data_IF_421806527864
#
_entry.id   IF_421806527864
#
_cell.length_a   1.000
_cell.length_b   1.000
_cell.length_c   1.000
_cell.angle_alpha   90.00
_cell.angle_beta   90.00
_cell.angle_gamma   90.00
#
_symmetry.space_group_name_H-M   'P 1'
#
loop_
_entity.id
_entity.type
_entity.pdbx_description
1 polymer ?
#
# COMPACT_ATOMS: atom_id res chain seq x y z
N UNK A 1 -20.76 -14.32 -12.01
CA UNK A 1 -19.64 -13.26 -11.62
C UNK A 1 -19.46 -11.91 -11.79
N UNK A 2 -19.69 -11.58 -13.24
CA UNK A 2 -20.23 -9.97 -13.75
C UNK A 2 -21.26 -9.21 -12.80
N UNK A 3 -22.46 -10.05 -12.17
CA UNK A 3 -23.63 -9.43 -11.40
C UNK A 3 -23.09 -9.42 -10.22
N UNK A 4 -22.26 -10.16 -9.69
CA UNK A 4 -21.58 -9.69 -8.10
C UNK A 4 -20.41 -8.88 -8.07
N UNK A 5 -20.36 -8.84 -9.17
CA UNK A 5 -18.87 -7.12 -9.28
C UNK A 5 -19.56 -5.73 -8.98
N UNK A 6 -20.51 -5.88 -10.05
CA UNK A 6 -21.36 -4.69 -10.29
C UNK A 6 -22.44 -4.19 -8.97
N UNK A 7 -23.05 -5.33 -8.19
CA UNK A 7 -23.95 -5.03 -7.22
C UNK A 7 -22.68 -4.26 -6.16
N UNK A 8 -21.11 -4.62 -6.38
CA UNK A 8 -20.55 -4.52 -5.35
C UNK A 8 -20.09 -2.50 -5.30
N UNK A 9 -20.17 -2.80 -6.59
CA UNK A 9 -19.17 -1.68 -7.30
C UNK A 9 -20.40 -0.68 -6.80
N UNK A 10 -22.15 -0.77 -7.57
CA UNK A 10 -22.89 0.11 -6.81
C UNK A 10 -23.59 0.57 -5.12
N UNK A 11 -22.75 -0.24 -4.82
CA UNK A 11 -22.99 -0.74 -2.86
C UNK A 11 -21.53 0.51 -2.45
N UNK A 12 -20.42 1.07 -3.55
CA UNK A 12 -19.81 1.96 -2.51
C UNK A 12 -19.69 3.21 -1.86
N UNK A 13 -21.01 3.59 -2.29
CA UNK A 13 -22.01 4.79 -1.46
C UNK A 13 -22.41 4.40 -0.36
N UNK A 14 -22.74 2.78 0.38
CA UNK A 14 -23.24 2.77 1.31
C UNK A 14 -22.62 2.46 2.69
N UNK A 15 -22.84 2.90 3.95
CA UNK A 15 -22.74 2.93 5.04
C UNK A 15 -21.87 1.44 5.12
N UNK A 16 -20.28 1.64 5.66
CA UNK A 16 -19.38 0.54 5.89
C UNK A 16 -20.03 -0.84 6.30
N UNK A 17 -21.11 -0.55 7.65
CA UNK A 17 -21.48 -1.79 8.37
C UNK A 17 -22.28 -2.81 7.26
N UNK A 18 -23.72 -2.08 6.06
CA UNK A 18 -23.98 -2.61 5.16
C UNK A 18 -22.73 -3.33 3.85
N UNK A 19 -22.31 -2.12 3.56
CA UNK A 19 -21.22 -2.58 2.43
C UNK A 19 -20.00 -3.90 2.90
N UNK A 20 -19.41 -3.57 4.26
CA UNK A 20 -18.99 -4.94 4.81
C UNK A 20 -19.94 -6.68 4.63
N UNK A 21 -21.11 -6.36 4.80
CA UNK A 21 -21.99 -7.61 4.53
C UNK A 21 -22.25 -7.96 3.41
N UNK A 22 -21.95 -6.89 2.32
CA UNK A 22 -21.87 -7.09 0.65
C UNK A 22 -20.50 -7.84 0.88
N UNK A 23 -19.72 -6.93 1.27
CA UNK A 23 -18.06 -7.98 0.88
C UNK A 23 -17.86 -9.34 1.36
N UNK A 24 -18.35 -9.36 2.60
CA UNK A 24 -18.36 -11.04 3.49
C UNK A 24 -18.92 -12.03 2.32
N UNK A 25 -20.25 -11.71 1.55
CA UNK A 25 -20.93 -12.83 0.73
C UNK A 25 -20.05 -12.66 -0.92
N UNK A 26 -19.64 -11.53 -1.55
CA UNK A 26 -19.05 -11.37 -2.51
C UNK A 26 -17.65 -12.31 -2.16
N UNK A 27 -16.89 -12.30 -1.17
CA UNK A 27 -15.33 -13.29 -0.86
C UNK A 27 -16.34 -14.34 -0.47
N UNK A 28 -17.38 -15.00 0.11
CA UNK A 28 -17.46 -16.29 0.12
C UNK A 28 -17.90 -16.63 -1.33
N UNK A 29 -18.80 -16.35 -2.12
CA UNK A 29 -19.34 -16.54 -3.64
C UNK A 29 -17.86 -16.98 -4.31
N UNK A 30 -16.55 -15.79 -4.44
CA UNK A 30 -15.60 -15.97 -5.20
C UNK A 30 -14.54 -16.93 -4.27
N UNK A 31 -14.71 -18.02 -3.56
CA UNK A 31 -13.95 -18.31 -2.63
C UNK A 31 -12.79 -17.84 -2.19
N UNK A 32 -12.65 -16.41 -2.24
CA UNK A 32 -11.23 -15.59 -1.98
C UNK A 32 -11.15 -15.94 -0.77
N UNK A 33 -10.73 -15.99 0.29
CA UNK A 33 -10.35 -16.27 1.40
C UNK A 33 -9.87 -15.03 1.97
N UNK A 34 -10.59 -13.88 2.94
CA UNK A 34 -10.42 -13.15 3.38
C UNK A 34 -9.29 -12.48 3.83
N UNK A 35 -8.15 -11.97 3.34
CA UNK A 35 -6.74 -11.93 3.15
C UNK A 35 -6.04 -12.49 2.24
N UNK A 36 -6.31 -13.59 1.27
CA UNK A 36 -5.35 -14.07 0.65
C UNK A 36 -6.23 -13.57 -1.11
N UNK A 37 -5.02 -12.99 -1.90
CA UNK A 37 -5.51 -12.58 -2.67
C UNK A 37 -6.46 -13.50 -3.63
N UNK A 38 -7.75 -12.43 -4.09
CA UNK A 38 -8.77 -13.25 -4.95
C UNK A 38 -8.23 -13.94 -6.58
N UNK A 39 -6.91 -14.70 -6.31
CA UNK A 39 -6.24 -15.45 -7.17
C UNK A 39 -7.55 -16.33 -8.11
N UNK A 40 -8.82 -16.34 -7.97
CA UNK A 40 -9.17 -17.20 -8.71
C UNK A 40 -10.48 -16.61 -9.07
N UNK A 41 -10.27 -14.90 -9.26
CA UNK A 41 -11.29 -14.07 -10.27
C UNK A 41 -10.68 -14.04 -11.80
N UNK A 42 -12.05 -14.00 -12.63
CA UNK A 42 -11.42 -14.02 -13.70
C UNK A 42 -10.77 -12.59 -13.95
N UNK A 43 -9.78 -12.71 -14.49
CA UNK A 43 -8.89 -11.33 -15.04
C UNK A 43 -9.94 -10.18 -15.68
N UNK A 44 -10.58 -10.29 -16.49
CA UNK A 44 -11.36 -9.36 -17.26
C UNK A 44 -12.58 -8.77 -16.11
N UNK A 45 -12.91 -9.30 -15.01
CA UNK A 45 -13.84 -9.05 -13.62
C UNK A 45 -12.93 -8.59 -12.62
N UNK A 46 -11.79 -8.69 -12.31
CA UNK A 46 -10.78 -8.07 -11.49
C UNK A 46 -9.77 -6.63 -12.20
N UNK A 47 -10.08 -6.63 -13.54
CA UNK A 47 -9.54 -5.68 -13.78
C UNK A 47 -10.91 -4.39 -14.35
N UNK A 48 -12.00 -4.49 -14.44
CA UNK A 48 -13.09 -4.13 -14.32
C UNK A 48 -13.07 -3.64 -12.88
N UNK A 49 -13.26 -4.14 -11.58
CA UNK A 49 -13.25 -3.97 -10.24
C UNK A 49 -12.44 -3.22 -9.91
N UNK A 50 -11.21 -2.88 -10.08
CA UNK A 50 -9.85 -2.14 -10.73
C UNK A 50 -10.39 -1.16 -10.98
N UNK A 51 -10.83 -0.81 -12.04
CA UNK A 51 -10.89 0.71 -12.77
C UNK A 51 -11.86 1.61 -12.12
N UNK A 52 -12.91 0.44 -11.91
CA UNK A 52 -14.20 1.32 -11.18
C UNK A 52 -13.79 1.68 -9.84
N UNK A 53 -12.93 0.99 -8.99
CA UNK A 53 -12.38 1.37 -7.64
C UNK A 53 -11.24 2.67 -7.86
N UNK A 54 -10.29 2.43 -8.68
CA UNK A 54 -9.65 3.55 -9.04
C UNK A 54 -10.03 4.74 -9.15
N UNK A 55 -11.38 5.04 -10.41
CA UNK A 55 -12.21 5.95 -10.53
C UNK A 55 -12.81 6.60 -9.45
N UNK A 56 -13.33 6.14 -9.03
CA UNK A 56 -13.82 6.23 -7.14
C UNK A 56 -13.08 7.36 -6.47
N UNK A 57 -11.70 6.88 -6.36
CA UNK A 57 -10.74 7.20 -5.51
C UNK A 57 -10.09 8.63 -6.44
N UNK A 58 -9.71 8.78 -7.78
CA UNK A 58 -9.03 9.85 -8.23
C UNK A 58 -9.94 10.78 -8.57
N UNK A 59 -11.61 10.12 -9.02
CA UNK A 59 -12.06 11.38 -8.63
C UNK A 59 -12.37 12.70 -7.65
N UNK A 60 -12.49 13.55 -7.79
CA UNK A 60 -13.15 14.62 -6.62
C UNK A 60 -14.43 14.14 -5.51
N UNK A 61 -14.72 12.66 -6.29
CA UNK A 61 -15.58 11.93 -5.25
C UNK A 61 -15.74 12.94 -3.48
N UNK A 62 -16.21 13.79 -3.25
CA UNK A 62 -16.04 14.19 -1.55
C UNK A 62 -17.19 13.01 -0.76
N UNK A 63 -17.08 11.63 -0.68
CA UNK A 63 -17.66 10.84 -0.52
C UNK A 63 -16.44 9.59 0.03
N UNK A 64 -15.95 9.94 1.27
CA UNK A 64 -14.86 9.31 2.21
C UNK A 64 -15.29 8.12 2.21
N UNK A 65 -16.82 7.55 2.67
CA UNK A 65 -17.09 6.26 2.63
C UNK A 65 -16.85 5.44 1.51
N UNK A 66 -16.83 6.02 0.29
CA UNK A 66 -16.84 5.24 -0.92
C UNK A 66 -15.83 5.35 -1.63
N UNK A 67 -14.71 6.46 -1.21
CA UNK A 67 -13.42 6.07 -1.30
C UNK A 67 -12.64 4.81 -0.75
N UNK A 68 -13.09 5.02 0.99
CA UNK A 68 -12.84 3.71 1.73
C UNK A 68 -13.10 2.72 1.14
N UNK A 69 -14.21 2.47 0.81
CA UNK A 69 -14.39 1.16 -0.05
C UNK A 69 -14.47 0.70 -0.90
N UNK A 70 -14.00 2.20 -2.19
CA UNK A 70 -13.39 1.21 -3.17
C UNK A 70 -11.72 0.78 -3.05
N UNK A 71 -11.09 1.36 -1.93
CA UNK A 71 -9.85 0.92 -1.32
C UNK A 71 -9.18 -0.70 -1.26
N UNK A 72 -10.73 -1.08 -0.23
CA UNK A 72 -10.38 -2.29 0.27
C UNK A 72 -10.70 -3.27 -1.10
N UNK A 73 -11.10 -2.86 -2.18
CA UNK A 73 -11.33 -3.46 -3.71
C UNK A 73 -9.92 -3.27 -4.43
N UNK A 74 -9.46 -2.32 -4.62
CA UNK A 74 -8.05 -2.31 -5.32
C UNK A 74 -7.33 -3.04 -5.13
N UNK A 75 -6.59 -3.52 -4.15
CA UNK A 75 -5.65 -4.91 -4.02
C UNK A 75 -6.38 -5.98 -4.86
N UNK A 76 -7.19 -5.93 -5.48
CA UNK A 76 -7.86 -7.49 -6.15
C UNK A 76 -6.92 -7.15 -7.48
N UNK A 77 -7.30 -5.93 -7.79
CA UNK A 77 -6.72 -5.98 -9.22
C UNK A 77 -5.09 -6.71 -9.67
N UNK A 78 -4.31 -5.94 -8.16
CA UNK A 78 -2.96 -6.57 -7.72
C UNK A 78 -2.26 -7.57 -8.03
N UNK A 79 -3.36 -8.57 -8.13
CA UNK A 79 -2.97 -10.07 -8.04
C UNK A 79 -2.38 -10.98 -9.45
N UNK A 80 -2.85 -10.16 -10.32
CA UNK A 80 -2.95 -10.74 -12.04
C UNK A 80 -1.22 -10.23 -12.68
N UNK A 81 -0.30 -11.27 -12.49
CA UNK A 81 0.73 -11.00 -12.88
C UNK A 81 1.49 -10.92 -14.50
N UNK A 82 0.31 -10.60 -14.86
CA UNK A 82 0.48 -10.13 -16.72
C UNK A 82 0.36 -9.03 -16.99
N UNK A 83 -0.07 -7.95 -16.11
CA UNK A 83 0.06 -6.75 -16.14
C UNK A 83 0.42 -6.20 -14.67
N UNK A 84 1.16 -7.06 -14.40
CA UNK A 84 1.35 -6.07 -12.42
C UNK A 84 1.85 -4.86 -12.58
N UNK A 85 3.03 -5.05 -13.63
CA UNK A 85 3.80 -3.46 -13.64
C UNK A 85 2.66 -2.20 -14.00
N UNK A 86 1.92 -2.28 -15.09
CA UNK A 86 0.95 -1.34 -15.54
C UNK A 86 0.34 -1.10 -14.15
N UNK A 87 0.06 -1.67 -13.60
CA UNK A 87 -1.27 -2.06 -12.60
C UNK A 87 -0.49 -0.83 -11.50
N UNK A 88 0.62 -1.68 -11.38
CA UNK A 88 1.80 -1.37 -9.75
C UNK A 88 2.27 0.64 -9.73
N UNK A 89 2.22 0.59 -11.10
CA UNK A 89 2.38 2.73 -11.33
C UNK A 89 1.55 3.24 -11.29
N UNK A 90 -0.12 2.67 -11.54
CA UNK A 90 -0.78 3.10 -11.58
C UNK A 90 -1.71 3.13 -9.99
N UNK A 91 -1.43 2.44 -9.35
CA UNK A 91 -1.63 2.26 -7.75
C UNK A 91 -0.60 2.96 -7.37
N UNK A 92 0.65 2.99 -7.46
CA UNK A 92 1.50 4.44 -6.40
C UNK A 92 0.66 5.23 -6.90
N UNK A 93 0.01 6.15 -7.61
CA UNK A 93 -0.36 7.06 -8.37
C UNK A 93 -1.86 7.21 -6.99
N UNK A 94 -2.23 6.59 -6.73
CA UNK A 94 -3.74 6.02 -6.00
C UNK A 94 -3.02 6.11 -4.60
N UNK A 95 -2.11 5.42 -4.32
CA UNK A 95 -1.92 4.85 -2.87
C UNK A 95 -1.19 6.91 -2.27
N UNK A 96 -0.08 7.18 -3.14
CA UNK A 96 0.35 8.53 -3.02
C UNK A 96 -1.05 9.59 -2.99
N UNK A 97 -2.37 9.85 -3.67
CA UNK A 97 -3.59 10.51 -3.29
C UNK A 97 -4.04 10.75 -1.98
N UNK A 98 -4.04 9.00 -1.81
CA UNK A 98 -4.93 8.65 -0.43
C UNK A 98 -4.35 9.01 0.92
N UNK A 99 -2.50 8.99 0.74
CA UNK A 99 -1.29 8.91 1.88
C UNK A 99 -1.54 10.56 1.88
N UNK A 100 -2.40 11.76 1.20
CA UNK A 100 -2.18 13.22 1.59
C UNK A 100 -3.72 13.22 1.88
N UNK A 101 -4.48 12.28 1.92
CA UNK A 101 -5.87 12.75 2.30
C UNK A 101 -5.66 13.27 3.61
N UNK A 102 -7.13 14.78 4.13
CA UNK A 102 -7.51 14.45 5.40
C UNK A 102 -7.62 13.43 6.56
N UNK A 103 -8.13 12.79 5.83
CA UNK A 103 -8.94 11.80 6.59
C UNK A 103 -8.12 10.48 6.97
N UNK A 104 -7.89 9.96 8.30
CA UNK A 104 -7.30 9.14 8.85
C UNK A 104 -7.58 7.76 8.69
N UNK A 105 -8.81 7.72 8.17
CA UNK A 105 -9.33 6.01 7.87
C UNK A 105 -8.92 5.66 6.40
N UNK A 106 -8.74 6.43 5.85
CA UNK A 106 -8.48 6.79 4.08
C UNK A 106 -7.08 6.18 3.96
N UNK A 107 -5.87 7.33 4.94
CA UNK A 107 -5.09 7.03 5.08
C UNK A 107 -4.54 5.78 5.46
N UNK A 108 -5.24 4.95 6.54
CA UNK A 108 -4.77 3.68 6.83
C UNK A 108 -4.99 2.73 6.45
N UNK A 109 -6.14 2.76 5.26
CA UNK A 109 -6.44 1.56 4.11
C UNK A 109 -5.72 2.04 3.25
N UNK A 110 -4.69 3.08 3.03
CA UNK A 110 -3.78 3.25 1.91
C UNK A 110 -2.48 2.31 2.64
N UNK A 111 -2.36 2.54 4.05
CA UNK A 111 -1.01 1.39 4.68
C UNK A 111 -1.38 0.00 4.56
N UNK A 112 -2.42 -0.02 4.44
CA UNK A 112 -2.88 -1.88 4.31
C UNK A 112 -2.63 -2.03 2.59
N UNK A 113 -3.14 -1.28 2.02
CA UNK A 113 -2.95 -1.32 0.23
C UNK A 113 -1.28 -1.07 -0.19
N UNK A 114 -0.59 -0.59 0.61
CA UNK A 114 1.15 -0.49 0.38
C UNK A 114 1.74 -1.58 0.96
N UNK A 115 1.19 -2.27 2.24
CA UNK A 115 1.67 -3.63 2.50
C UNK A 115 1.19 -4.63 1.72
N UNK A 116 0.01 -4.70 0.74
CA UNK A 116 -0.19 -5.28 -0.05
C UNK A 116 0.53 -5.49 -1.29
N UNK A 117 0.86 -4.19 -1.97
CA UNK A 117 1.44 -3.46 -3.19
C UNK A 117 3.14 -4.56 -2.46
N UNK A 118 3.77 -4.28 -1.75
CA UNK A 118 5.24 -4.65 -1.32
C UNK A 118 4.87 -6.14 -1.52
N UNK A 119 4.02 -6.86 -0.55
CA UNK A 119 3.89 -8.15 -0.77
C UNK A 119 4.17 -8.93 -2.28
N UNK A 120 3.13 -8.40 -3.17
CA UNK A 120 2.78 -8.63 -4.66
C UNK A 120 4.37 -8.47 -5.12
N UNK A 121 4.91 -7.49 -4.96
CA UNK A 121 6.34 -6.81 -5.54
C UNK A 121 7.37 -8.22 -4.99
N UNK A 122 7.20 -8.90 -3.68
CA UNK A 122 8.73 -9.70 -3.29
C UNK A 122 7.62 -11.29 -3.56
N UNK A 123 6.57 -11.36 -3.82
CA UNK A 123 6.16 -12.56 -4.78
C UNK A 123 6.72 -12.73 -6.28
N UNK A 124 6.48 -11.37 -7.12
CA UNK A 124 6.56 -11.80 -8.62
C UNK A 124 8.34 -11.57 -8.74
N UNK A 125 9.08 -11.22 -8.08
CA UNK A 125 10.80 -10.99 -8.01
C UNK A 125 11.30 -11.91 -7.43
N UNK A 126 10.81 -12.63 -5.95
CA UNK A 126 11.66 -13.46 -5.52
C UNK A 126 10.80 -14.77 -5.44
N UNK A 127 12.01 -15.95 -5.69
CA UNK A 127 11.49 -17.76 -5.68
C UNK A 127 12.02 -17.82 -4.28
N UNK A 128 11.09 -18.36 -3.03
CA UNK A 128 11.51 -19.55 -2.28
C UNK A 128 12.69 -20.69 -2.47
N UNK A 129 13.20 -20.90 -3.77
CA UNK A 129 13.58 -21.32 -4.28
C UNK A 129 15.14 -21.40 -4.81
N UNK A 130 15.97 -21.95 -5.29
CA UNK A 130 17.42 -21.32 -5.37
C UNK A 130 17.84 -20.83 -6.37
N UNK A 131 16.66 -20.56 -8.12
CA UNK A 131 17.10 -19.63 -8.84
C UNK A 131 15.65 -19.26 -10.12
N UNK A 132 16.35 -17.65 -9.75
CA UNK A 132 14.59 -16.87 -10.25
C UNK A 132 15.26 -17.38 -11.74
N UNK A 133 14.21 -17.18 -12.31
CA UNK A 133 13.99 -16.64 -13.67
C UNK A 133 14.20 -15.88 -14.23
N UNK A 134 14.06 -15.23 -15.44
CA UNK A 134 14.75 -14.37 -16.30
C UNK A 134 13.71 -12.93 -15.83
N UNK A 135 12.86 -13.51 -16.17
CA UNK A 135 11.11 -12.11 -16.01
C UNK A 135 11.41 -12.23 -14.58
N UNK A 136 11.73 -12.66 -13.59
CA UNK A 136 12.11 -12.61 -12.13
C UNK A 136 12.93 -11.69 -11.63
N UNK A 137 14.30 -11.87 -12.38
CA UNK A 137 15.15 -10.70 -12.32
C UNK A 137 14.93 -9.45 -12.67
N UNK A 138 14.10 -9.61 -14.37
CA UNK A 138 13.81 -8.05 -15.13
C UNK A 138 12.22 -7.53 -13.86
N UNK A 139 11.89 -8.14 -13.08
CA UNK A 139 10.57 -7.78 -12.37
C UNK A 139 11.16 -7.13 -10.91
N UNK A 140 12.74 -7.85 -10.70
CA UNK A 140 13.00 -7.59 -9.10
C UNK A 140 13.60 -6.06 -9.76
N UNK A 141 14.34 -6.12 -10.46
CA UNK A 141 15.20 -4.76 -11.27
C UNK A 141 14.56 -3.56 -11.60
N UNK A 142 12.49 -3.93 -11.91
CA UNK A 142 11.93 -2.65 -11.85
C UNK A 142 11.31 -2.11 -10.88
N UNK A 143 10.83 -3.12 -10.17
CA UNK A 143 9.77 -2.65 -9.08
C UNK A 143 11.03 -1.74 -7.46
N UNK A 144 12.21 -2.63 -7.27
CA UNK A 144 12.21 -2.78 -5.67
C UNK A 144 12.93 -1.01 -5.86
N UNK A 145 13.83 -0.89 -6.86
CA UNK A 145 13.93 0.81 -6.75
C UNK A 145 12.88 1.81 -6.62
N UNK A 146 11.39 1.24 -6.76
CA UNK A 146 10.19 2.42 -7.33
C UNK A 146 10.18 2.33 -5.72
N UNK A 147 9.98 1.02 -5.14
CA UNK A 147 9.56 0.85 -4.06
C UNK A 147 10.84 1.74 -2.90
N UNK A 148 12.39 1.65 -3.08
CA UNK A 148 12.69 2.25 -2.21
C UNK A 148 12.63 3.57 -2.07
N UNK A 149 12.45 4.25 -3.62
CA UNK A 149 12.06 5.78 -4.20
C UNK A 149 11.20 6.16 -3.12
N UNK A 150 10.03 5.46 -3.42
CA UNK A 150 8.71 5.55 -2.72
C UNK A 150 8.80 5.92 -0.95
N UNK A 151 9.73 4.62 -0.16
CA UNK A 151 9.77 4.98 1.01
C UNK A 151 10.36 6.09 1.15
N UNK A 152 12.11 6.70 0.89
CA UNK A 152 12.15 8.45 1.04
C UNK A 152 11.50 9.56 0.60
N UNK A 153 9.96 9.06 -0.58
CA UNK A 153 9.40 9.92 -0.66
C UNK A 153 8.28 10.38 0.45
N UNK A 154 8.25 9.02 1.31
CA UNK A 154 7.14 8.68 2.68
C UNK A 154 7.99 9.76 3.98
N UNK A 155 9.26 9.19 4.26
CA UNK A 155 10.04 9.68 5.02
C UNK A 155 10.33 11.28 4.94
N UNK A 156 10.13 11.72 3.46
CA UNK A 156 10.30 13.35 3.38
C UNK A 156 9.11 14.21 3.46
N UNK A 157 7.96 13.29 3.37
CA UNK A 157 6.53 13.62 4.05
C UNK A 157 6.59 13.77 5.70
N UNK A 158 7.50 12.72 6.16
CA UNK A 158 6.97 12.65 7.36
C UNK A 158 7.80 14.14 8.31
N UNK A 159 9.08 14.47 7.28
CA UNK A 159 10.09 14.76 7.84
C UNK A 159 9.14 16.44 7.68
N UNK A 160 8.86 16.65 7.00
CA UNK A 160 7.99 18.25 6.31
C UNK A 160 7.44 18.47 7.34
N UNK A 161 6.15 17.39 7.72
CA UNK A 161 4.98 17.03 8.80
C UNK A 161 5.94 17.97 9.89
N UNK A 162 6.74 17.15 10.55
CA UNK A 162 7.11 17.19 11.79
C UNK A 162 7.83 18.69 11.95
N UNK A 163 8.29 19.34 10.62
CA UNK A 163 9.49 20.47 10.69
C UNK A 163 8.44 21.72 10.72
N UNK A 164 6.80 21.42 9.75
CA UNK A 164 5.65 22.37 9.58
C UNK A 164 4.92 22.46 11.16
N UNK A 165 5.48 21.24 12.35
CA UNK A 165 4.54 21.27 13.41
C UNK A 165 5.55 21.72 14.46
N UNK A 166 6.95 21.99 14.33
CA UNK A 166 7.71 22.28 15.34
C UNK A 166 7.85 23.52 15.92
N UNK A 167 7.33 24.84 15.20
CA UNK A 167 6.32 26.04 15.60
C UNK A 167 5.37 25.48 17.08
N UNK A 168 4.91 24.13 16.86
CA UNK A 168 3.25 23.82 18.10
C UNK A 168 4.11 22.76 18.77
N UNK A 169 5.40 22.69 19.17
CA UNK A 169 6.12 21.41 19.37
C UNK A 169 6.90 21.59 20.34
N UNK A 170 6.73 22.09 21.77
CA UNK A 170 7.55 22.05 22.57
C UNK A 170 7.77 21.14 22.91
N UNK A 171 9.18 20.21 22.01
CA UNK A 171 9.41 18.97 22.36
C UNK A 171 10.43 19.38 23.55
N UNK A 172 10.69 19.11 25.00
CA UNK A 172 11.68 18.79 25.97
C UNK A 172 12.89 18.45 25.37
N UNK A 173 13.80 19.02 25.34
CA UNK A 173 15.54 18.19 25.27
C UNK A 173 15.57 16.78 25.04
N UNK A 174 16.36 16.84 23.96
CA UNK A 174 17.66 15.86 23.78
C UNK A 174 17.93 14.88 24.57
N UNK A 175 17.65 13.56 24.28
CA UNK A 175 19.24 12.39 24.62
C UNK A 175 18.58 11.25 23.66
N UNK A 176 20.00 10.73 22.46
CA UNK A 176 20.05 9.37 22.16
C UNK A 176 19.10 9.05 21.15
N UNK A 177 19.59 9.11 19.81
CA UNK A 177 19.28 8.24 18.43
C UNK A 177 20.09 6.57 18.82
N UNK A 178 18.88 5.99 19.51
CA UNK A 178 18.73 4.66 19.45
C UNK A 178 17.88 4.45 18.73
N UNK A 179 17.59 3.38 17.86
CA UNK A 179 16.74 2.82 17.16
C UNK A 179 15.49 2.65 17.68
N UNK A 180 14.60 3.33 17.59
CA UNK A 180 13.40 3.24 18.72
C UNK A 180 12.41 2.79 17.49
N UNK A 181 11.75 1.61 17.78
CA UNK A 181 10.35 1.78 16.85
C UNK A 181 9.46 2.80 16.34
N UNK A 182 9.76 3.55 15.35
CA UNK A 182 9.23 4.57 15.11
C UNK A 182 7.35 4.98 15.70
N UNK A 183 6.70 3.80 15.76
CA UNK A 183 4.96 3.90 16.02
C UNK A 183 4.71 4.30 17.10
N UNK A 184 5.77 3.97 18.30
CA UNK A 184 4.93 4.12 19.48
C UNK A 184 4.76 5.71 20.57
N UNK A 185 5.88 6.73 19.84
CA UNK A 185 5.99 7.98 20.82
C UNK A 185 5.45 9.12 19.87
N UNK A 186 4.30 9.10 19.06
CA UNK A 186 3.48 10.09 18.74
C UNK A 186 2.13 10.01 19.12
N UNK A 187 1.96 10.64 19.40
CA UNK A 187 0.09 11.29 20.21
C UNK A 187 -0.83 11.67 18.62
N UNK A 188 0.18 11.98 17.12
CA UNK A 188 -0.27 12.26 16.15
C UNK A 188 -0.96 11.00 15.57
N UNK A 189 -1.99 10.88 15.19
CA UNK A 189 -2.83 9.89 14.48
C UNK A 189 -2.05 9.31 13.05
N UNK A 190 -1.81 10.99 12.18
CA UNK A 190 -1.16 10.48 10.58
C UNK A 190 0.36 10.60 11.05
N UNK A 191 1.51 10.87 11.61
CA UNK A 191 1.95 10.64 11.67
C UNK A 191 2.19 9.19 12.61
N UNK A 192 1.62 8.67 13.00
CA UNK A 192 1.63 6.84 13.38
C UNK A 192 0.84 5.90 12.22
N UNK A 193 0.20 6.50 11.69
CA UNK A 193 0.27 5.79 10.17
C UNK A 193 0.60 5.48 9.18
N UNK A 194 1.90 6.67 8.85
CA UNK A 194 3.01 7.45 7.68
C UNK A 194 3.83 6.71 8.36
N UNK A 195 4.10 6.17 9.65
CA UNK A 195 5.44 5.90 9.95
C UNK A 195 5.05 4.20 10.04
N UNK A 196 4.15 3.96 10.73
CA UNK A 196 3.25 2.35 10.05
C UNK A 196 3.83 1.98 8.88
N UNK A 197 3.53 2.90 8.11
CA UNK A 197 3.48 2.42 6.48
C UNK A 197 5.01 1.95 6.03
N UNK A 198 6.07 3.07 6.55
CA UNK A 198 7.32 2.90 6.30
C UNK A 198 7.86 1.35 7.01
N UNK A 199 7.69 1.15 8.23
CA UNK A 199 7.78 0.04 8.95
C UNK A 199 7.09 -1.80 7.81
N UNK A 200 6.37 -1.24 7.16
CA UNK A 200 5.45 -2.10 6.18
C UNK A 200 6.58 -2.65 5.31
N UNK A 201 7.78 -1.75 4.81
CA UNK A 201 8.01 -1.41 3.61
C UNK A 201 9.49 -1.93 3.93
N UNK A 202 9.81 -1.37 4.95
CA UNK A 202 11.07 -1.84 6.04
C UNK A 202 11.61 -3.73 6.60
N UNK A 203 10.57 -4.33 5.67
CA UNK A 203 10.67 -6.04 5.87
C UNK A 203 11.76 -6.78 5.80
N UNK A 204 12.23 -7.63 6.43
CA UNK A 204 13.44 -8.68 6.70
C UNK A 204 14.97 -8.20 5.44
N UNK A 205 14.40 -7.80 4.17
CA UNK A 205 14.92 -7.89 3.23
C UNK A 205 15.42 -6.33 2.77
N UNK A 206 14.45 -5.42 3.46
CA UNK A 206 15.03 -3.85 2.98
C UNK A 206 15.89 -3.22 2.64
N UNK A 207 17.22 -3.58 3.79
CA UNK A 207 18.41 -3.37 3.94
C UNK A 207 19.29 -3.59 2.67
N UNK A 208 19.07 -5.15 2.66
CA UNK A 208 19.75 -5.99 1.54
C UNK A 208 19.17 -5.58 0.11
N UNK A 209 17.86 -5.30 -0.12
CA UNK A 209 17.33 -3.96 -0.94
C UNK A 209 18.67 -2.96 -1.60
N UNK A 210 18.46 -2.53 -0.69
CA UNK A 210 19.13 -0.93 -0.65
C UNK A 210 20.39 -0.45 -0.66
N UNK A 211 21.33 -1.55 -0.58
CA UNK A 211 22.91 -1.73 -0.44
C UNK A 211 22.74 -2.70 -1.83
N UNK A 212 22.03 -3.75 -2.56
CA UNK A 212 21.80 -4.08 -3.96
C UNK A 212 21.49 -2.92 -5.05
N UNK A 213 20.84 -2.12 -4.46
CA UNK A 213 20.34 -1.27 -5.86
C UNK A 213 21.17 -0.01 -6.17
N UNK A 214 21.94 -0.09 -4.73
CA UNK A 214 23.32 0.98 -4.68
C UNK A 214 22.84 2.77 -3.69
N UNK A 215 21.69 1.96 -2.96
CA UNK A 215 20.88 3.44 -2.16
C UNK A 215 21.70 3.88 -1.02
N UNK A 216 22.23 2.93 -0.48
CA UNK A 216 23.01 2.42 0.64
C UNK A 216 24.56 1.88 0.87
N UNK A 217 25.49 2.44 1.15
CA UNK A 217 26.96 1.84 0.87
C UNK A 217 26.93 0.40 2.08
N UNK A 218 27.66 -0.35 2.20
CA UNK A 218 28.10 -1.09 2.88
C UNK A 218 28.64 -0.53 4.20
N UNK A 219 28.93 0.70 3.98
CA UNK A 219 29.53 1.24 5.20
C UNK A 219 29.09 2.34 5.97
N UNK A 220 27.52 1.95 5.08
CA UNK A 220 26.48 3.12 5.72
C UNK A 220 26.02 2.51 7.29
N UNK A 221 26.25 0.89 6.97
CA UNK A 221 25.64 -0.14 7.80
C UNK A 221 26.45 -0.45 8.94
N UNK A 222 26.37 0.39 9.90
CA UNK A 222 27.28 0.47 11.12
C UNK A 222 25.91 0.04 12.46
N UNK A 223 26.39 -1.12 12.87
CA UNK A 223 26.27 -1.34 13.74
C UNK A 223 26.81 -1.33 15.50
#
# INVERSE_FOLDING_TARGET
MRQSIEKVVQAFDLPMKDFTLILKNFYKENKAYSGRWARDMNYEDAKYLYEKSSAVILTESTNDIAKYNALRFIKIGLSEEKNFRETFEKSMVILLYVLLHNNGILRNEAIHFLSAMSFEVVCTSDSWTKKNTKKQIENKEYFYPILIDFYFALQSIDHKYEEANKENLEYSDLTKKEFMPYSWDTKDKYLKALRRGMEELEGPHFEKMMLEFGYIKEADLQF
#
